data_IF_786283693806
#
_entry.id   IF_786283693806
#
_cell.length_a   1.000
_cell.length_b   1.000
_cell.length_c   1.000
_cell.angle_alpha   90.00
_cell.angle_beta   90.00
_cell.angle_gamma   90.00
#
_symmetry.space_group_name_H-M   'P 1'
#
loop_
_entity.id
_entity.type
_entity.pdbx_description
1 polymer ?
#
# COMPACT_ATOMS: atom_id res chain seq x y z
N UNK A 1 13.33 -40.07 -9.98
CA UNK A 1 12.15 -41.25 -9.16
C UNK A 1 12.43 -40.83 -7.33
N UNK A 2 13.73 -41.37 -6.81
CA UNK A 2 13.93 -40.56 -5.52
C UNK A 2 13.69 -39.46 -4.94
N UNK A 3 13.51 -38.33 -5.74
CA UNK A 3 13.26 -36.51 -5.14
C UNK A 3 11.32 -37.05 -4.68
N UNK A 4 10.78 -37.39 -5.85
CA UNK A 4 9.31 -37.47 -5.75
C UNK A 4 8.82 -38.61 -4.25
N UNK A 5 10.05 -39.27 -4.48
CA UNK A 5 9.65 -40.30 -3.28
C UNK A 5 9.97 -39.37 -1.58
N UNK A 6 10.73 -38.93 -1.18
CA UNK A 6 11.45 -37.79 -0.72
C UNK A 6 10.19 -36.84 -0.09
N UNK A 7 9.78 -36.23 -0.96
CA UNK A 7 9.13 -35.31 -0.73
C UNK A 7 7.68 -35.84 -0.94
N UNK A 8 7.16 -36.54 -0.50
CA UNK A 8 6.36 -37.46 -0.13
C UNK A 8 6.41 -37.07 1.42
N UNK A 9 7.55 -38.18 1.88
CA UNK A 9 8.06 -39.06 3.38
C UNK A 9 7.89 -37.08 4.02
N UNK A 10 9.00 -36.03 3.59
CA UNK A 10 8.82 -34.88 4.08
C UNK A 10 6.42 -34.57 4.21
N UNK A 11 6.35 -34.58 3.41
CA UNK A 11 4.82 -34.43 3.36
C UNK A 11 4.15 -34.92 4.34
N UNK A 12 4.28 -36.32 4.18
CA UNK A 12 3.71 -37.12 5.75
C UNK A 12 4.63 -36.66 7.32
N UNK A 13 5.46 -36.44 7.35
CA UNK A 13 5.80 -35.81 8.24
C UNK A 13 5.75 -34.53 8.82
N UNK A 14 5.18 -33.55 8.02
CA UNK A 14 4.82 -32.24 8.01
C UNK A 14 3.42 -32.40 8.81
N UNK A 15 2.72 -33.43 8.11
CA UNK A 15 0.94 -33.47 8.55
C UNK A 15 1.28 -33.89 9.70
N UNK A 16 2.01 -35.09 10.33
CA UNK A 16 2.07 -35.36 11.48
C UNK A 16 2.43 -34.31 12.47
N UNK A 17 3.31 -33.93 12.37
CA UNK A 17 3.78 -32.51 13.48
C UNK A 17 2.61 -31.67 13.39
N UNK A 18 1.72 -31.23 12.52
CA UNK A 18 0.80 -30.41 12.58
C UNK A 18 -0.43 -30.97 13.18
N UNK A 19 -0.74 -32.19 13.28
CA UNK A 19 -1.73 -32.93 13.65
C UNK A 19 -1.21 -33.25 15.22
N UNK A 20 -0.03 -33.43 15.59
CA UNK A 20 0.06 -33.67 17.20
C UNK A 20 0.19 -32.01 17.83
N UNK A 21 0.58 -31.09 16.86
CA UNK A 21 0.35 -29.61 17.58
C UNK A 21 -0.97 -29.47 18.05
N UNK A 22 -1.65 -29.54 16.86
CA UNK A 22 -3.41 -29.57 17.27
C UNK A 22 -3.60 -29.97 18.43
N UNK A 23 -3.55 -31.66 18.54
CA UNK A 23 -3.71 -32.09 19.93
C UNK A 23 -3.28 -31.71 21.13
N UNK A 24 -1.94 -31.03 20.95
CA UNK A 24 -1.76 -30.36 22.25
C UNK A 24 -2.31 -29.15 22.04
N UNK A 25 -2.90 -28.30 21.89
CA UNK A 25 -3.77 -27.04 21.46
C UNK A 25 -2.97 -26.12 20.78
N UNK A 26 -2.13 -26.14 20.61
CA UNK A 26 -1.10 -25.33 19.09
C UNK A 26 -1.69 -25.17 18.00
N UNK A 27 -2.18 -23.96 17.15
CA UNK A 27 -2.37 -24.03 15.55
C UNK A 27 -1.37 -23.72 14.95
N UNK A 28 -0.86 -24.32 14.27
CA UNK A 28 0.44 -24.03 13.31
C UNK A 28 0.00 -24.18 11.93
N UNK A 29 0.66 -23.75 11.10
CA UNK A 29 0.32 -24.01 9.23
C UNK A 29 1.20 -24.61 9.15
N UNK A 30 0.78 -25.54 8.06
CA UNK A 30 1.93 -26.09 7.02
C UNK A 30 3.19 -25.91 6.90
N UNK A 31 2.73 -24.36 6.56
CA UNK A 31 4.14 -23.90 6.00
C UNK A 31 5.11 -23.24 7.32
N UNK A 32 4.53 -23.14 8.25
CA UNK A 32 5.63 -23.09 9.67
C UNK A 32 6.04 -24.38 9.51
N UNK A 33 5.68 -25.36 9.99
CA UNK A 33 5.91 -27.20 10.35
C UNK A 33 7.21 -26.90 8.81
N UNK A 34 6.84 -27.01 7.73
CA UNK A 34 7.99 -27.60 6.61
C UNK A 34 9.19 -26.24 6.68
N UNK A 35 9.12 -25.07 7.07
CA UNK A 35 10.49 -24.57 7.34
C UNK A 35 10.99 -24.82 8.70
N UNK A 36 10.25 -25.44 10.01
CA UNK A 36 10.54 -26.02 11.18
C UNK A 36 11.64 -27.15 10.72
N UNK A 37 10.95 -28.45 10.34
CA UNK A 37 11.69 -29.30 9.52
C UNK A 37 13.22 -29.11 8.68
N UNK A 38 12.85 -28.24 8.08
CA UNK A 38 13.99 -27.44 7.38
C UNK A 38 15.02 -27.19 8.50
N UNK A 39 14.62 -26.07 9.28
CA UNK A 39 15.75 -25.33 10.02
C UNK A 39 15.84 -26.43 10.90
N UNK A 40 15.50 -27.65 11.56
CA UNK A 40 16.14 -28.94 12.59
C UNK A 40 16.62 -29.67 11.72
N UNK A 41 16.92 -30.10 10.78
CA UNK A 41 17.69 -30.89 9.60
C UNK A 41 19.14 -29.89 9.38
N UNK A 42 18.62 -28.43 8.82
CA UNK A 42 20.69 -27.74 8.37
C UNK A 42 20.78 -27.46 9.78
N UNK A 43 20.52 -27.33 10.99
CA UNK A 43 21.23 -27.22 12.49
C UNK A 43 22.12 -28.19 12.31
N UNK A 44 23.28 -27.88 11.89
CA UNK A 44 24.71 -28.33 12.31
C UNK A 44 24.59 -29.55 14.14
N UNK A 45 23.89 -28.83 14.98
CA UNK A 45 24.10 -29.37 16.35
C UNK A 45 22.70 -30.91 16.80
N UNK A 46 21.74 -30.40 15.61
CA UNK A 46 20.93 -31.93 15.45
C UNK A 46 21.50 -32.87 14.95
N UNK A 47 23.02 -32.98 14.18
CA UNK A 47 23.82 -34.23 13.92
C UNK A 47 22.51 -34.97 12.90
N UNK A 48 21.53 -34.53 11.78
CA UNK A 48 21.26 -34.56 10.54
C UNK A 48 22.44 -34.61 9.97
N UNK A 49 22.17 -36.14 8.74
CA UNK A 49 22.78 -35.66 7.47
C UNK A 49 22.24 -35.71 6.54
N UNK A 50 22.34 -34.83 5.43
CA UNK A 50 21.55 -34.50 4.53
C UNK A 50 21.81 -35.13 3.37
N UNK A 51 22.96 -35.45 3.34
CA UNK A 51 22.86 -36.54 2.08
C UNK A 51 22.83 -38.22 2.45
N UNK A 52 22.16 -38.72 3.66
CA UNK A 52 21.55 -39.80 3.60
C UNK A 52 20.20 -40.43 3.97
N UNK A 53 19.50 -41.06 3.58
CA UNK A 53 18.15 -41.66 4.07
C UNK A 53 18.11 -41.38 5.33
N UNK A 54 17.11 -40.88 5.84
CA UNK A 54 16.28 -40.78 7.91
C UNK A 54 16.06 -42.20 8.04
N UNK A 55 16.33 -42.33 8.75
CA UNK A 55 15.95 -44.06 9.37
C UNK A 55 14.27 -43.68 9.99
N UNK A 56 13.97 -44.56 10.22
CA UNK A 56 12.61 -44.38 10.99
C UNK A 56 12.95 -43.75 12.46
N UNK A 57 14.42 -44.19 13.27
CA UNK A 57 14.44 -43.25 14.39
C UNK A 57 14.81 -41.77 14.16
N UNK A 58 15.04 -41.42 12.92
CA UNK A 58 15.81 -40.08 12.89
C UNK A 58 14.08 -39.60 12.66
N UNK A 59 13.28 -40.25 11.74
CA UNK A 59 11.96 -39.81 12.06
C UNK A 59 11.82 -39.20 12.72
N UNK A 60 11.74 -40.07 13.89
CA UNK A 60 11.06 -39.82 15.12
C UNK A 60 11.85 -38.47 16.27
N UNK A 61 12.80 -38.54 16.08
CA UNK A 61 13.75 -37.70 16.33
C UNK A 61 13.57 -36.31 15.59
N UNK A 62 13.47 -36.40 14.59
CA UNK A 62 12.94 -34.90 14.04
C UNK A 62 11.46 -34.73 13.93
N UNK A 63 10.68 -35.15 14.32
CA UNK A 63 8.93 -34.96 14.81
C UNK A 63 9.13 -33.97 15.98
N UNK A 64 10.19 -35.19 17.25
CA UNK A 64 10.04 -34.88 18.33
C UNK A 64 10.68 -33.55 18.52
N UNK A 65 11.93 -32.97 17.95
CA UNK A 65 12.94 -31.85 17.75
C UNK A 65 11.83 -30.55 17.16
N UNK A 66 10.90 -30.79 16.34
CA UNK A 66 10.07 -30.28 15.90
C UNK A 66 8.69 -29.58 16.58
N UNK A 67 8.13 -30.49 17.36
CA UNK A 67 7.09 -30.28 18.34
C UNK A 67 7.66 -29.88 19.61
N UNK A 68 9.06 -29.61 20.25
CA UNK A 68 9.69 -28.72 20.88
C UNK A 68 9.89 -27.73 20.86
N UNK A 69 10.27 -27.10 19.64
CA UNK A 69 9.81 -25.82 19.06
C UNK A 69 9.20 -25.21 18.31
N UNK A 70 8.19 -25.73 18.51
CA UNK A 70 6.57 -25.18 17.65
C UNK A 70 6.09 -25.14 18.86
N UNK A 71 6.31 -25.87 20.58
CA UNK A 71 5.25 -25.43 21.30
C UNK A 71 5.84 -24.76 22.41
N UNK A 72 7.22 -24.40 22.08
CA UNK A 72 8.09 -23.63 22.83
C UNK A 72 7.40 -22.38 23.17
N UNK A 73 7.05 -22.45 24.42
CA UNK A 73 5.97 -21.00 25.01
C UNK A 73 6.94 -19.56 24.95
N UNK A 74 7.09 -18.34 24.56
CA UNK A 74 7.70 -17.54 24.69
C UNK A 74 8.96 -17.69 23.72
N UNK A 75 9.02 -17.98 22.62
CA UNK A 75 10.32 -18.32 22.05
C UNK A 75 10.66 -17.82 21.18
N UNK A 76 12.01 -16.19 21.38
CA UNK A 76 12.07 -15.36 20.39
C UNK A 76 12.90 -16.09 18.84
N UNK A 77 13.36 -17.28 19.33
CA UNK A 77 13.22 -17.75 17.86
C UNK A 77 12.30 -18.36 17.01
N UNK A 78 11.20 -18.86 17.35
CA UNK A 78 9.89 -18.92 16.84
C UNK A 78 9.31 -17.90 16.40
N UNK A 79 8.99 -17.11 17.29
CA UNK A 79 8.40 -15.64 16.62
C UNK A 79 9.21 -14.98 15.62
N UNK A 80 10.42 -15.30 15.41
CA UNK A 80 11.27 -14.68 14.59
C UNK A 80 11.09 -15.20 13.36
N UNK A 81 11.08 -16.54 13.41
CA UNK A 81 10.30 -17.51 11.93
C UNK A 81 8.94 -17.14 11.73
N UNK A 82 8.23 -16.79 12.31
CA UNK A 82 6.76 -16.81 11.83
C UNK A 82 6.85 -15.41 11.49
N UNK A 83 7.58 -14.75 12.12
CA UNK A 83 7.96 -13.29 11.21
C UNK A 83 8.40 -12.94 10.03
N UNK A 84 9.52 -13.99 9.69
CA UNK A 84 10.16 -13.93 8.02
C UNK A 84 9.09 -14.93 7.30
N UNK A 85 8.58 -15.55 7.59
CA UNK A 85 7.54 -16.46 7.12
C UNK A 85 6.68 -15.16 6.41
N UNK A 86 6.11 -14.77 7.14
CA UNK A 86 4.79 -13.75 7.30
C UNK A 86 5.37 -12.69 6.14
N UNK A 87 6.58 -12.43 6.17
CA UNK A 87 6.87 -11.30 5.71
C UNK A 87 7.26 -11.86 3.87
N UNK A 88 8.03 -13.39 4.07
CA UNK A 88 7.89 -13.70 2.62
C UNK A 88 6.87 -13.80 1.63
N UNK A 89 5.57 -14.35 2.53
CA UNK A 89 4.27 -14.90 2.43
C UNK A 89 3.76 -13.73 1.48
N UNK A 90 3.69 -12.39 2.36
CA UNK A 90 3.15 -11.47 2.17
C UNK A 90 3.84 -10.21 0.96
N UNK A 91 4.90 -10.29 1.01
CA UNK A 91 5.94 -9.53 0.50
C UNK A 91 6.81 -9.77 -0.38
N UNK A 92 7.52 -10.49 -0.41
CA UNK A 92 8.77 -11.40 -1.16
C UNK A 92 8.51 -10.40 -2.55
N UNK A 93 7.07 -11.07 -3.43
CA UNK A 93 6.79 -10.78 -4.58
C UNK A 93 6.24 -9.53 -5.19
N UNK A 94 5.95 -8.62 -3.92
CA UNK A 94 5.15 -7.38 -4.06
C UNK A 94 6.11 -6.17 -4.59
N UNK A 95 7.26 -5.92 -4.35
CA UNK A 95 8.18 -5.57 -5.50
C UNK A 95 7.94 -6.07 -6.66
N UNK A 96 7.99 -7.10 -6.75
CA UNK A 96 8.29 -7.39 -8.58
C UNK A 96 7.18 -7.47 -9.15
N UNK A 97 5.88 -7.60 -8.76
CA UNK A 97 4.47 -7.41 -8.95
C UNK A 97 4.79 -5.78 -9.04
N UNK A 98 4.60 -4.81 -8.31
CA UNK A 98 4.61 -3.36 -8.39
C UNK A 98 5.73 -3.34 -9.56
N UNK A 99 6.70 -3.28 -10.14
CA UNK A 99 7.76 -3.21 -10.67
C UNK A 99 7.11 -3.67 -11.91
N UNK A 100 5.99 -4.61 -12.46
CA UNK A 100 5.24 -5.35 -13.60
C UNK A 100 4.11 -3.93 -13.81
N UNK A 101 3.33 -4.06 -12.50
CA UNK A 101 2.67 -3.12 -12.85
C UNK A 101 2.95 -1.73 -13.61
N UNK A 102 4.22 -1.40 -12.91
CA UNK A 102 4.47 -0.25 -13.64
C UNK A 102 5.32 -0.39 -14.80
N UNK A 103 5.96 -1.24 -15.41
CA UNK A 103 6.36 -1.63 -16.46
C UNK A 103 5.56 -1.49 -17.55
N UNK A 104 4.16 -2.25 -17.47
CA UNK A 104 3.22 -1.99 -18.12
C UNK A 104 2.35 -0.83 -18.28
N UNK A 105 2.67 -0.14 -17.12
CA UNK A 105 1.84 1.37 -17.32
C UNK A 105 2.44 2.51 -18.15
N UNK A 106 4.09 2.63 -18.09
CA UNK A 106 4.98 3.07 -19.15
C UNK A 106 5.03 2.71 -20.28
N UNK A 107 4.60 1.17 -20.85
CA UNK A 107 4.67 0.52 -21.86
C UNK A 107 3.20 1.47 -22.63
N UNK A 108 1.94 1.30 -22.16
CA UNK A 108 0.68 1.59 -22.58
C UNK A 108 0.89 3.10 -22.83
N UNK A 109 1.70 4.26 -21.99
CA UNK A 109 1.96 5.70 -21.30
C UNK A 109 2.83 5.66 -23.23
N UNK A 110 3.89 4.92 -23.39
CA UNK A 110 4.62 5.38 -24.39
C UNK A 110 4.20 6.16 -25.67
N UNK A 111 3.39 6.04 -26.26
CA UNK A 111 2.42 6.52 -27.03
C UNK A 111 2.04 8.21 -27.05
N UNK A 112 1.58 8.33 -25.68
CA UNK A 112 0.94 10.05 -25.06
C UNK A 112 2.17 10.54 -25.02
N UNK A 113 3.39 10.27 -24.18
CA UNK A 113 4.77 10.36 -23.83
C UNK A 113 5.03 10.74 -25.07
N UNK A 114 5.40 10.00 -26.53
CA UNK A 114 6.11 10.54 -27.28
C UNK A 114 5.08 11.39 -28.19
N UNK A 115 4.51 11.65 -28.34
CA UNK A 115 3.42 13.01 -28.92
C UNK A 115 3.66 13.92 -27.98
N UNK A 116 3.90 13.83 -26.87
CA UNK A 116 3.96 15.12 -26.56
C UNK A 116 5.72 16.08 -26.13
N UNK A 117 6.55 14.72 -26.18
CA UNK A 117 8.05 15.10 -26.18
C UNK A 117 8.54 15.55 -28.19
N UNK A 118 8.01 14.97 -28.61
CA UNK A 118 8.24 14.90 -30.31
C UNK A 118 7.38 16.40 -30.77
N UNK A 119 6.26 16.77 -29.93
CA UNK A 119 5.61 17.79 -30.01
C UNK A 119 6.66 19.40 -30.79
N UNK A 120 6.00 20.32 -31.21
CA UNK A 120 6.79 21.33 -32.00
C UNK A 120 5.86 22.17 -31.90
N UNK A 121 4.70 22.37 -31.09
CA UNK A 121 3.87 23.96 -31.00
C UNK A 121 4.75 25.07 -31.47
N UNK A 122 4.07 25.61 -32.04
CA UNK A 122 4.21 27.22 -32.72
C UNK A 122 3.11 28.16 -32.43
N UNK A 123 1.84 28.02 -32.48
CA UNK A 123 0.81 28.79 -31.96
C UNK A 123 0.11 28.62 -30.81
N UNK A 124 -0.62 29.71 -30.82
CA UNK A 124 -1.40 29.61 -29.28
C UNK A 124 -2.20 28.44 -29.32
N UNK A 125 -2.90 28.20 -30.19
CA UNK A 125 -3.89 27.15 -30.06
C UNK A 125 -2.63 25.39 -30.12
N UNK A 126 -1.55 25.54 -30.59
CA UNK A 126 -0.61 24.12 -30.75
C UNK A 126 -0.96 24.33 -28.87
N UNK A 127 -0.27 25.41 -28.45
CA UNK A 127 -0.26 25.09 -26.59
C UNK A 127 -0.81 24.92 -26.03
N UNK A 128 -2.17 25.63 -26.31
CA UNK A 128 -3.62 24.67 -25.80
C UNK A 128 -3.68 22.98 -25.87
N UNK A 129 -3.12 22.49 -27.05
CA UNK A 129 -3.55 20.81 -27.32
C UNK A 129 -2.76 20.41 -26.36
N UNK A 130 -1.09 20.61 -26.83
CA UNK A 130 0.15 20.62 -25.84
C UNK A 130 -0.37 20.32 -24.47
N UNK A 131 -0.69 21.59 -24.09
CA UNK A 131 -1.16 21.57 -22.53
C UNK A 131 -1.96 20.58 -22.21
N UNK A 132 -3.23 20.10 -22.97
CA UNK A 132 -4.31 19.38 -22.49
C UNK A 132 -3.74 18.02 -22.71
N UNK A 133 -2.71 17.74 -23.26
CA UNK A 133 -2.12 16.52 -23.76
C UNK A 133 -1.17 15.98 -22.48
N UNK A 134 -0.51 17.07 -22.35
CA UNK A 134 -0.04 16.78 -20.51
C UNK A 134 -1.32 16.49 -19.26
N UNK A 135 -1.90 16.85 -19.38
CA UNK A 135 -3.03 17.23 -18.20
C UNK A 135 -3.94 15.66 -18.86
N UNK A 136 -4.08 15.17 -19.83
CA UNK A 136 -4.07 13.63 -20.51
C UNK A 136 -3.27 12.95 -19.74
N UNK A 137 -1.88 13.15 -19.73
CA UNK A 137 -0.84 11.90 -19.14
C UNK A 137 -0.85 11.95 -18.11
N UNK A 138 -0.64 12.87 -17.13
CA UNK A 138 -1.15 13.32 -15.86
C UNK A 138 -2.23 12.02 -15.44
N UNK A 139 -3.23 12.51 -15.77
CA UNK A 139 -4.76 11.53 -15.56
C UNK A 139 -4.48 10.11 -15.69
N UNK A 140 -3.58 9.91 -16.77
CA UNK A 140 -3.73 8.25 -17.11
C UNK A 140 -2.56 7.45 -16.07
N UNK A 141 -1.44 8.54 -16.15
CA UNK A 141 -0.12 7.76 -14.99
C UNK A 141 -0.55 8.15 -13.64
N UNK A 142 -1.42 8.65 -13.10
CA UNK A 142 -1.57 9.21 -11.70
C UNK A 142 -2.70 8.02 -11.42
N UNK A 143 -3.40 7.19 -12.30
CA UNK A 143 -4.48 6.60 -12.17
C UNK A 143 -5.67 6.78 -11.00
N UNK A 144 -5.66 8.66 -11.18
CA UNK A 144 -6.40 8.95 -10.19
C UNK A 144 -7.34 9.69 -10.98
N UNK A 145 -8.08 9.59 -11.31
CA UNK A 145 -9.73 10.11 -11.94
C UNK A 145 -9.39 9.64 -13.66
N UNK A 146 -10.29 10.11 -14.45
CA UNK A 146 -10.22 9.96 -15.86
C UNK A 146 -10.03 11.37 -16.81
N UNK A 147 -9.24 10.97 -18.06
CA UNK A 147 -9.56 12.24 -18.91
C UNK A 147 -11.30 12.47 -19.56
N UNK A 148 -12.06 11.28 -19.33
CA UNK A 148 -13.01 11.36 -19.76
C UNK A 148 -14.47 11.88 -18.86
N UNK A 149 -13.54 12.73 -17.80
CA UNK A 149 -14.25 13.28 -16.58
C UNK A 149 -13.99 14.71 -16.47
N UNK A 150 -15.34 15.32 -17.06
CA UNK A 150 -14.94 17.19 -16.93
C UNK A 150 -14.14 17.75 -15.54
N UNK A 151 -14.64 16.98 -14.45
CA UNK A 151 -14.35 17.22 -13.32
C UNK A 151 -12.68 17.01 -12.77
N UNK A 152 -12.47 16.27 -13.36
CA UNK A 152 -11.41 15.55 -13.05
C UNK A 152 -9.73 16.02 -13.80
N UNK A 153 -10.17 16.96 -14.97
CA UNK A 153 -9.75 17.37 -16.08
C UNK A 153 -9.57 18.58 -15.75
N UNK A 154 -10.88 19.33 -14.95
CA UNK A 154 -10.27 20.50 -14.61
C UNK A 154 -9.72 20.74 -13.29
N UNK A 155 -9.71 20.09 -12.54
CA UNK A 155 -8.55 20.11 -10.47
C UNK A 155 -7.58 19.65 -11.56
N UNK A 156 -7.42 19.26 -12.17
CA UNK A 156 -5.90 18.47 -12.99
C UNK A 156 -5.51 19.99 -13.27
N UNK A 157 -6.11 20.43 -14.62
CA UNK A 157 -5.78 21.52 -15.22
C UNK A 157 -5.76 23.04 -13.74
N UNK A 158 -6.25 23.13 -12.93
CA UNK A 158 -5.85 24.43 -12.42
C UNK A 158 -4.64 23.67 -11.38
N UNK A 159 -4.89 22.34 -11.17
CA UNK A 159 -3.56 21.94 -10.03
C UNK A 159 -2.27 22.33 -10.79
N UNK A 160 -2.13 21.64 -12.51
CA UNK A 160 -0.58 22.30 -13.62
C UNK A 160 -0.80 23.42 -13.33
N UNK A 161 -1.78 24.31 -13.51
CA UNK A 161 -1.78 25.77 -13.34
C UNK A 161 -1.03 26.50 -12.66
N UNK A 162 -0.64 25.44 -11.32
CA UNK A 162 -0.51 26.21 -10.32
C UNK A 162 0.95 26.05 -10.42
N UNK A 163 1.94 24.97 -11.09
CA UNK A 163 3.18 24.30 -11.13
C UNK A 163 3.91 24.71 -12.47
N UNK A 164 2.97 25.17 -13.65
CA UNK A 164 3.11 25.45 -14.72
C UNK A 164 2.15 25.54 -15.29
N UNK A 165 2.46 26.98 -15.38
CA UNK A 165 1.20 27.81 -16.40
C UNK A 165 1.62 27.64 -17.50
N UNK A 166 0.13 28.01 -18.38
CA UNK A 166 0.50 27.79 -19.65
C UNK A 166 1.40 28.66 -20.49
N UNK A 167 2.06 29.97 -19.92
CA UNK A 167 2.89 30.80 -21.11
C UNK A 167 4.31 30.66 -20.56
N UNK A 168 4.79 29.37 -19.68
CA UNK A 168 5.71 29.09 -19.31
C UNK A 168 6.11 27.56 -20.37
N UNK A 169 5.08 26.94 -20.94
CA UNK A 169 5.41 25.74 -21.66
C UNK A 169 6.67 26.31 -22.50
N UNK A 170 6.65 26.81 -22.75
CA UNK A 170 7.80 27.24 -24.07
C UNK A 170 9.22 26.78 -23.24
N UNK A 171 9.25 26.84 -21.76
CA UNK A 171 10.49 26.61 -21.35
C UNK A 171 10.51 25.23 -21.72
N UNK A 172 9.31 24.71 -21.17
CA UNK A 172 9.03 22.75 -21.31
C UNK A 172 9.74 21.97 -22.82
N UNK A 173 8.84 22.97 -24.10
CA UNK A 173 9.66 23.19 -25.39
C UNK A 173 10.71 22.36 -25.55
N UNK A 174 11.78 23.79 -25.16
CA UNK A 174 13.09 23.62 -25.19
C UNK A 174 13.60 22.55 -24.83
N UNK A 175 13.51 21.73 -24.09
CA UNK A 175 13.98 20.53 -23.46
C UNK A 175 14.54 19.73 -24.20
N UNK A 176 15.77 19.09 -24.27
CA UNK A 176 16.03 17.65 -24.70
C UNK A 176 15.00 17.03 -24.45
N UNK A 177 14.57 15.85 -25.25
CA UNK A 177 13.51 14.01 -24.78
C UNK A 177 13.69 13.63 -23.89
N UNK A 178 14.89 13.42 -23.28
CA UNK A 178 14.98 12.70 -21.83
C UNK A 178 15.12 13.53 -20.78
N UNK A 179 14.61 15.33 -20.61
CA UNK A 179 14.07 16.07 -19.90
C UNK A 179 13.06 16.25 -19.99
N UNK A 180 12.38 16.35 -20.71
CA UNK A 180 10.64 16.46 -20.78
C UNK A 180 10.30 14.99 -20.48
N UNK A 181 10.51 13.87 -21.01
CA UNK A 181 10.15 12.88 -20.02
C UNK A 181 10.07 13.03 -18.37
N UNK A 182 11.69 12.88 -18.05
CA UNK A 182 11.68 13.36 -16.41
C UNK A 182 10.65 14.69 -15.66
N UNK A 183 10.16 16.08 -16.33
CA UNK A 183 9.65 16.57 -16.29
C UNK A 183 7.89 15.82 -16.29
N UNK A 184 7.98 15.22 -17.30
CA UNK A 184 6.25 15.31 -17.04
C UNK A 184 5.98 14.04 -15.93
N UNK A 185 7.33 13.24 -15.52
CA UNK A 185 7.09 12.16 -14.51
C UNK A 185 7.09 13.14 -12.80
N UNK A 186 7.78 14.01 -12.90
CA UNK A 186 7.77 14.68 -11.99
C UNK A 186 6.39 15.47 -11.58
N UNK A 187 5.77 16.42 -12.71
CA UNK A 187 4.62 17.37 -12.77
C UNK A 187 3.63 16.16 -12.40
N UNK A 188 3.95 14.54 -13.24
CA UNK A 188 2.22 13.63 -12.30
C UNK A 188 2.59 13.77 -11.25
N UNK A 189 3.54 13.56 -10.66
CA UNK A 189 3.63 13.49 -8.83
C UNK A 189 3.21 15.04 -7.75
N UNK A 190 4.35 15.51 -8.56
CA UNK A 190 3.47 16.95 -8.16
C UNK A 190 1.52 17.27 -8.42
N UNK A 191 1.37 17.68 -9.73
CA UNK A 191 0.12 17.77 -9.71
C UNK A 191 -0.98 16.59 -8.92
N UNK A 192 -0.67 15.38 -9.01
CA UNK A 192 -1.41 14.35 -8.62
C UNK A 192 -1.36 14.49 -6.64
N UNK A 193 0.00 15.41 -6.20
CA UNK A 193 -0.28 15.64 -4.70
C UNK A 193 -1.03 16.34 -4.47
N UNK A 194 -1.09 17.52 -5.37
CA UNK A 194 -2.09 18.93 -5.03
C UNK A 194 -3.48 18.62 -5.07
N UNK A 195 -3.90 17.49 -6.28
CA UNK A 195 -5.20 17.06 -6.17
C UNK A 195 -5.33 16.36 -5.31
N UNK A 196 -4.91 15.67 -4.91
CA UNK A 196 -4.93 14.69 -3.55
C UNK A 196 -5.65 15.32 -2.20
N UNK A 197 -4.25 16.56 -2.16
CA UNK A 197 -4.37 17.42 -0.52
C UNK A 197 -5.64 18.49 -0.58
N UNK A 198 -5.87 18.72 -2.23
CA UNK A 198 -6.84 19.69 -2.64
C UNK A 198 -8.73 18.97 -2.30
N UNK A 199 -8.52 17.38 -2.61
CA UNK A 199 -10.30 16.64 -2.60
C UNK A 199 -9.28 16.23 -0.69
N UNK A 200 -8.63 16.24 -0.15
CA UNK A 200 -8.92 15.37 1.56
C UNK A 200 -9.35 16.95 1.94
N UNK A 201 -8.78 18.19 1.64
CA UNK A 201 -9.32 19.80 2.03
C UNK A 201 -10.82 19.62 1.81
N UNK A 202 -11.16 19.66 0.65
CA UNK A 202 -12.49 19.48 0.85
C UNK A 202 -13.52 18.66 1.32
N UNK A 203 -13.49 17.56 1.33
CA UNK A 203 -13.92 16.13 2.28
C UNK A 203 -13.78 16.86 4.58
N UNK A 204 -13.07 17.48 4.26
CA UNK A 204 -12.61 17.90 5.74
C UNK A 204 -13.21 19.60 5.72
N UNK A 205 -13.98 20.03 4.85
CA UNK A 205 -14.83 21.19 5.25
C UNK A 205 -16.44 20.80 5.06
N UNK A 206 -16.56 19.71 3.96
CA UNK A 206 -17.74 19.18 4.09
C UNK A 206 -18.50 18.63 5.62
N UNK A 207 -17.48 17.76 5.82
CA UNK A 207 -17.30 17.17 7.50
C UNK A 207 -17.45 18.53 8.37
N UNK A 208 -16.87 19.62 8.52
CA UNK A 208 -16.58 20.93 9.56
C UNK A 208 -18.40 21.53 8.55
N UNK A 209 -18.63 21.27 8.05
CA UNK A 209 -20.15 22.07 7.89
C UNK A 209 -21.15 21.16 8.43
N UNK A 210 -21.00 20.03 8.20
CA UNK A 210 -22.11 19.45 8.52
C UNK A 210 -22.27 19.25 10.06
N UNK A 211 -21.28 19.45 10.86
CA UNK A 211 -20.73 19.54 12.19
C UNK A 211 -21.61 20.76 12.76
N UNK A 212 -20.91 22.08 11.59
CA UNK A 212 -21.89 23.12 12.32
C UNK A 212 -23.63 23.30 11.81
N UNK A 213 -23.97 22.51 11.06
CA UNK A 213 -25.54 22.40 10.87
C UNK A 213 -26.43 21.10 11.92
N UNK A 214 -25.31 20.48 12.39
CA UNK A 214 -26.17 19.13 13.21
C UNK A 214 -26.29 20.25 14.85
N UNK A 215 -25.21 21.05 15.17
CA UNK A 215 -24.98 22.28 16.25
C UNK A 215 -25.69 22.88 16.57
N UNK A 216 -26.51 23.66 15.21
CA UNK A 216 -26.97 24.55 14.88
C UNK A 216 -28.41 24.06 15.12
N UNK A 217 -28.81 22.65 14.55
CA UNK A 217 -30.24 22.45 15.01
C UNK A 217 -30.41 21.97 15.84
N UNK A 218 -29.55 21.21 16.78
CA UNK A 218 -29.61 20.84 18.62
C UNK A 218 -29.86 22.30 19.23
N UNK A 219 -29.18 23.66 18.76
CA UNK A 219 -29.49 24.38 19.34
C UNK A 219 -31.27 25.18 19.44
N UNK A 220 -31.49 25.18 18.36
CA UNK A 220 -32.53 25.52 17.49
C UNK A 220 -33.67 24.34 18.53
N UNK A 221 -33.69 23.49 18.30
CA UNK A 221 -34.49 22.62 19.30
C UNK A 221 -34.48 22.45 20.87
N UNK A 222 -34.24 23.23 21.86
CA UNK A 222 -34.25 23.34 23.42
C UNK A 222 -34.89 24.94 23.19
N UNK A 223 -35.74 24.65 23.74
CA UNK A 223 -36.91 26.36 23.81
C UNK A 223 -36.40 26.81 25.34
N UNK A 224 -35.50 26.19 26.02
CA UNK A 224 -35.87 26.18 27.33
C UNK A 224 -34.86 26.98 28.24
N UNK A 225 -34.23 28.21 27.11
CA UNK A 225 -33.59 29.15 28.01
C UNK A 225 -34.32 30.82 27.58
N UNK A 226 -35.41 30.70 27.73
CA UNK A 226 -35.68 31.91 28.37
C UNK A 226 -36.47 31.56 29.62
N UNK A 227 -36.06 32.65 30.73
CA UNK A 227 -36.58 32.28 31.89
C UNK A 227 -36.13 32.05 33.21
N UNK A 228 -34.90 31.87 33.71
CA UNK A 228 -34.85 31.88 35.26
C UNK A 228 -34.48 33.47 35.57
N UNK A 229 -35.51 33.88 36.16
CA UNK A 229 -34.67 35.48 36.75
C UNK A 229 -33.72 35.58 38.22
N UNK A 230 -33.46 36.69 38.18
CA UNK A 230 -33.13 37.28 39.28
C UNK A 230 -32.87 36.59 40.93
N UNK A 231 -31.45 36.48 41.44
CA UNK A 231 -30.94 36.85 42.70
C UNK A 231 -29.61 37.10 42.79
N UNK A 232 -29.36 38.65 42.93
CA UNK A 232 -27.91 39.13 42.88
C UNK A 232 -28.80 39.88 44.29
N UNK A 233 -28.56 39.16 45.75
CA UNK A 233 -28.54 39.87 47.28
C UNK A 233 -27.55 40.91 47.60
N UNK A 234 -27.87 42.38 47.19
CA UNK A 234 -26.85 43.20 47.77
C UNK A 234 -26.72 43.26 48.87
N UNK A 235 -26.00 42.78 49.80
CA UNK A 235 -25.90 43.15 51.29
C UNK A 235 -25.02 44.43 51.75
N UNK A 236 -25.90 45.60 51.33
CA UNK A 236 -25.12 46.94 52.04
C UNK A 236 -26.52 47.43 52.19
N UNK A 237 -27.02 47.95 53.56
CA UNK A 237 -27.63 48.72 54.55
C UNK A 237 -28.20 48.09 55.59
N UNK A 238 -27.50 48.02 56.64
CA UNK A 238 -28.38 47.80 58.64
C UNK A 238 -27.84 46.79 58.79
#
# INVERSE_FOLDING_TARGET
MFRARTERVIKTIICEIVEECVNRGHSVSETLVGFMVKAVVLNPTNGFDVDHTLSEEDVQRLKQLCLDKLTEESSPGLDTIKMQLYFEMNYALRREFLAEIHRILEFKLSGVRREITDNRAKSRDDFHTLYHQIITYILLRSAIGSPANFNCVQDTNAALQSVLPLNDLGAFLVLLKKDKEQQLKELTMIVTGIRIFNEASKQKEELLSLHKLITNTWHDSDPEQSNSGDDELDCSNI
#
